data_IF_437548708908
#
_entry.id   IF_437548708908
#
_cell.length_a   1.000
_cell.length_b   1.000
_cell.length_c   1.000
_cell.angle_alpha   90.00
_cell.angle_beta   90.00
_cell.angle_gamma   90.00
#
_symmetry.space_group_name_H-M   'P 1'
#
loop_
_entity.id
_entity.type
_entity.pdbx_description
1 polymer ?
#
# COMPACT_ATOMS: atom_id res chain seq x y z
N UNK A 1 50.35 40.50 -18.39
CA UNK A 1 50.84 39.69 -19.53
C UNK A 1 50.31 38.20 -18.65
N UNK A 2 49.73 37.78 -19.88
CA UNK A 2 49.29 36.40 -19.20
C UNK A 2 48.10 36.03 -18.49
N UNK A 3 47.05 36.22 -18.44
CA UNK A 3 46.38 34.67 -18.60
C UNK A 3 46.32 33.08 -18.07
N UNK A 4 45.36 32.67 -18.06
CA UNK A 4 44.92 31.07 -17.68
C UNK A 4 44.27 31.13 -16.14
N UNK A 5 43.86 30.12 -15.51
CA UNK A 5 42.87 29.65 -15.72
C UNK A 5 41.22 29.85 -14.91
N UNK A 6 40.24 29.79 -15.53
CA UNK A 6 39.19 28.72 -15.06
C UNK A 6 39.55 27.15 -15.12
N UNK A 7 38.83 27.88 -13.72
CA UNK A 7 38.49 26.29 -13.15
C UNK A 7 37.30 25.79 -12.49
N UNK A 8 36.16 25.97 -13.07
CA UNK A 8 34.58 25.20 -12.62
C UNK A 8 35.58 23.74 -12.82
N UNK A 9 34.89 23.14 -11.68
CA UNK A 9 34.92 21.68 -11.36
C UNK A 9 33.54 21.46 -10.22
N UNK A 10 32.42 21.44 -10.98
CA UNK A 10 31.14 21.60 -10.19
C UNK A 10 31.40 20.41 -9.72
N UNK A 11 31.00 20.03 -8.20
CA UNK A 11 30.61 18.85 -7.07
C UNK A 11 29.42 18.07 -8.08
N UNK A 12 29.69 17.16 -9.01
CA UNK A 12 28.84 15.54 -8.98
C UNK A 12 27.54 15.52 -7.83
N UNK A 13 26.68 15.71 -7.53
CA UNK A 13 25.64 15.16 -7.22
C UNK A 13 25.13 13.90 -7.51
N UNK A 14 25.94 12.84 -7.16
CA UNK A 14 25.38 11.66 -7.49
C UNK A 14 24.44 11.24 -7.10
N UNK A 15 23.29 11.83 -6.65
CA UNK A 15 22.08 11.56 -6.38
C UNK A 15 21.81 10.28 -7.35
N UNK A 16 22.44 8.91 -6.43
CA UNK A 16 21.66 7.61 -7.04
C UNK A 16 20.21 7.60 -6.64
N UNK A 17 19.21 8.19 -7.79
CA UNK A 17 17.93 7.97 -7.94
C UNK A 17 18.20 6.46 -7.95
N UNK A 18 18.24 5.57 -7.01
CA UNK A 18 17.00 3.89 -7.44
C UNK A 18 15.75 4.42 -7.96
N UNK A 19 15.56 4.35 -9.04
CA UNK A 19 14.10 4.60 -9.60
C UNK A 19 14.32 3.23 -9.57
N UNK A 20 13.27 2.96 -8.18
CA UNK A 20 12.20 1.23 -8.22
C UNK A 20 11.45 1.40 -8.85
N UNK A 21 11.82 1.05 -10.41
CA UNK A 21 10.80 0.33 -11.65
C UNK A 21 9.57 0.42 -10.43
N UNK A 22 7.95 0.97 -10.45
CA UNK A 22 7.11 0.71 -10.01
C UNK A 22 6.19 -0.10 -11.25
N UNK A 23 6.81 -0.71 -12.19
CA UNK A 23 6.22 -1.39 -13.44
C UNK A 23 5.51 -2.96 -12.99
N UNK A 24 5.59 -3.60 -11.92
CA UNK A 24 5.56 -4.17 -11.46
C UNK A 24 3.91 -5.01 -11.03
N UNK A 25 2.91 -4.11 -10.61
CA UNK A 25 1.80 -4.41 -10.53
C UNK A 25 0.69 -4.52 -11.13
N UNK A 26 1.18 -5.13 -12.70
CA UNK A 26 0.24 -5.71 -13.73
C UNK A 26 0.59 -7.36 -14.08
N UNK A 27 1.57 -7.82 -13.33
CA UNK A 27 1.25 -9.28 -13.44
C UNK A 27 1.53 -10.29 -12.62
N UNK A 28 0.93 -10.25 -11.37
CA UNK A 28 0.29 -11.14 -10.33
C UNK A 28 -1.16 -11.75 -10.48
N UNK A 29 -1.43 -13.23 -10.44
CA UNK A 29 -2.55 -13.22 -10.85
C UNK A 29 -3.33 -13.21 -9.24
N UNK A 30 -4.95 -12.46 -9.17
CA UNK A 30 -5.31 -12.11 -7.76
C UNK A 30 -5.72 -13.52 -7.11
N UNK A 31 -5.08 -13.49 -6.31
CA UNK A 31 -5.80 -14.51 -5.17
C UNK A 31 -7.22 -14.97 -5.18
N UNK A 32 -7.44 -15.54 -4.70
CA UNK A 32 -8.73 -16.20 -4.27
C UNK A 32 -8.94 -15.61 -2.35
N UNK A 33 -9.98 -15.58 -2.16
CA UNK A 33 -10.39 -15.37 -0.52
C UNK A 33 -9.60 -16.26 0.25
N UNK A 34 -9.10 -17.50 -0.24
CA UNK A 34 -9.02 -18.80 0.13
C UNK A 34 -7.51 -18.76 0.57
N UNK A 35 -6.96 -18.22 -0.96
CA UNK A 35 -5.68 -17.84 -0.97
C UNK A 35 -4.94 -17.35 -0.06
N UNK A 36 -5.56 -16.40 0.65
CA UNK A 36 -5.20 -14.97 1.75
C UNK A 36 -4.99 -15.71 2.85
N UNK A 37 -3.48 -15.22 3.04
CA UNK A 37 -3.30 -15.41 5.09
C UNK A 37 -4.45 -15.28 6.05
N UNK A 38 -4.93 -15.74 6.96
CA UNK A 38 -5.43 -16.05 8.01
C UNK A 38 -6.26 -14.03 8.26
N UNK A 39 -4.74 -13.87 8.30
CA UNK A 39 -5.23 -12.51 8.91
C UNK A 39 -5.88 -11.31 8.25
N UNK A 40 -5.52 -11.85 6.72
CA UNK A 40 -6.24 -10.73 5.77
C UNK A 40 -8.01 -11.59 5.26
N UNK A 41 -8.47 -13.10 5.45
CA UNK A 41 -9.07 -12.94 5.63
C UNK A 41 -10.26 -12.78 6.41
N UNK A 42 -9.90 -12.20 7.94
CA UNK A 42 -10.34 -11.47 8.99
C UNK A 42 -10.43 -10.36 8.89
N UNK A 43 -9.81 -9.47 8.02
CA UNK A 43 -9.71 -8.32 8.32
C UNK A 43 -10.07 -7.84 6.91
N UNK A 44 -10.24 -8.54 5.91
CA UNK A 44 -11.78 -8.23 4.73
C UNK A 44 -12.68 -8.52 5.38
N UNK A 45 -13.81 -9.65 5.51
CA UNK A 45 -14.62 -9.90 6.52
C UNK A 45 -15.36 -9.26 7.83
N UNK A 46 -13.80 -8.58 8.44
CA UNK A 46 -14.40 -7.48 9.32
C UNK A 46 -14.26 -5.58 8.44
N UNK A 47 -13.98 -5.23 7.48
CA UNK A 47 -14.30 -4.37 6.71
C UNK A 47 -15.48 -4.56 6.05
N UNK A 48 -15.72 -5.45 5.27
CA UNK A 48 -17.12 -5.55 4.48
C UNK A 48 -18.23 -5.48 5.58
N UNK A 49 -17.88 -6.12 7.10
CA UNK A 49 -18.98 -5.85 7.41
C UNK A 49 -19.40 -4.66 7.66
N UNK A 50 -18.70 -3.71 8.71
CA UNK A 50 -18.30 -2.53 8.81
C UNK A 50 -19.03 -1.51 7.62
N UNK A 51 -18.81 -1.99 6.50
CA UNK A 51 -18.80 -0.99 5.28
C UNK A 51 -20.62 -1.09 4.81
N UNK A 52 -20.74 -2.44 5.18
CA UNK A 52 -21.88 -2.52 5.08
C UNK A 52 -22.97 -1.74 5.85
N UNK A 53 -22.91 -1.50 7.30
CA UNK A 53 -23.79 -1.06 8.26
C UNK A 53 -23.58 0.61 8.07
N UNK A 54 -22.11 0.80 7.26
CA UNK A 54 -21.82 2.26 7.30
C UNK A 54 -22.36 2.88 5.92
N UNK A 55 -22.52 2.22 4.78
CA UNK A 55 -23.28 2.41 3.59
C UNK A 55 -22.71 3.41 3.05
N UNK A 56 -22.68 4.62 2.36
CA UNK A 56 -21.84 5.41 1.27
C UNK A 56 -21.29 5.62 2.46
N UNK A 57 -21.03 6.78 3.53
CA UNK A 57 -20.06 7.16 4.30
C UNK A 57 -18.92 6.33 4.41
N UNK A 58 -18.48 4.91 4.20
CA UNK A 58 -17.92 4.36 3.79
C UNK A 58 -16.83 3.98 2.54
N UNK A 59 -17.22 4.43 1.65
CA UNK A 59 -16.53 5.08 0.07
C UNK A 59 -15.32 4.55 0.36
N UNK A 60 -14.56 5.51 0.91
CA UNK A 60 -12.84 5.98 1.04
C UNK A 60 -12.10 4.89 1.76
N UNK A 61 -13.35 4.42 2.38
CA UNK A 61 -12.47 3.12 3.37
C UNK A 61 -12.99 1.52 2.36
N UNK A 62 -13.79 1.80 1.70
CA UNK A 62 -13.89 0.73 0.82
C UNK A 62 -12.89 0.78 -0.49
N UNK A 63 -12.48 1.84 -0.97
CA UNK A 63 -11.50 1.92 -2.07
C UNK A 63 -10.30 1.96 -1.50
N UNK A 64 -9.81 2.27 -0.09
CA UNK A 64 -8.40 1.61 0.36
C UNK A 64 -8.43 0.39 0.71
N UNK A 65 -9.47 -0.47 1.37
CA UNK A 65 -9.05 -1.64 1.58
C UNK A 65 -9.41 -2.67 0.03
N UNK A 66 -9.69 -2.08 -1.20
CA UNK A 66 -9.71 -2.59 -2.44
C UNK A 66 -8.71 -2.70 -2.81
N UNK A 67 -7.74 -1.38 -2.77
CA UNK A 67 -6.65 -1.08 -3.43
C UNK A 67 -5.35 -2.13 -2.80
N UNK A 68 -5.65 -1.97 -1.26
CA UNK A 68 -5.05 -3.40 -0.38
C UNK A 68 -5.05 -4.82 -1.10
N UNK A 69 -6.15 -5.04 -1.78
CA UNK A 69 -6.46 -6.47 -2.09
C UNK A 69 -6.13 -6.10 -3.39
N UNK A 70 -5.86 -5.54 -4.18
CA UNK A 70 -5.67 -5.48 -5.61
C UNK A 70 -3.62 -5.55 -5.48
N UNK A 71 -3.15 -5.25 -4.65
CA UNK A 71 -1.42 -4.99 -3.67
C UNK A 71 -1.29 -6.55 -3.29
N UNK A 72 -2.02 -7.39 -2.39
CA UNK A 72 -1.46 -8.44 -2.36
C UNK A 72 -0.88 -9.36 -2.94
N UNK A 73 -1.40 -9.78 -4.32
CA UNK A 73 -0.89 -10.63 -5.21
C UNK A 73 0.85 -10.33 -5.64
N UNK A 74 0.96 -9.05 -5.45
CA UNK A 74 2.57 -8.81 -5.96
C UNK A 74 3.22 -8.91 -4.69
N UNK A 75 3.22 -9.12 -3.34
CA UNK A 75 3.71 -9.38 -2.23
C UNK A 75 4.11 -10.34 -2.12
N UNK A 76 4.82 -11.17 -1.39
CA UNK A 76 5.55 -12.60 -0.84
C UNK A 76 4.16 -12.82 1.03
N UNK A 77 4.12 -14.28 0.84
CA UNK A 77 3.26 -14.67 2.22
C UNK A 77 3.39 -13.50 3.04
N UNK A 78 4.45 -13.46 4.04
CA UNK A 78 4.95 -12.80 4.88
C UNK A 78 5.02 -11.25 4.93
N UNK A 79 4.82 -10.66 3.88
CA UNK A 79 4.41 -9.50 3.29
C UNK A 79 3.17 -9.24 3.34
N UNK A 80 2.46 -10.31 2.66
CA UNK A 80 0.57 -10.10 3.29
C UNK A 80 0.53 -10.07 4.46
N UNK A 81 0.70 -11.33 5.02
CA UNK A 81 0.69 -10.87 6.50
C UNK A 81 0.56 -9.78 7.22
N UNK A 82 2.19 -9.11 6.97
CA UNK A 82 2.11 -7.93 7.77
C UNK A 82 1.15 -6.80 7.17
N UNK A 83 1.09 -6.94 5.72
CA UNK A 83 0.26 -5.50 5.19
C UNK A 83 -1.17 -5.77 5.88
N UNK A 84 -1.76 -7.48 6.14
CA UNK A 84 -3.08 -7.10 6.91
C UNK A 84 -3.40 -7.36 8.09
N UNK A 85 -2.22 -7.40 8.81
CA UNK A 85 -2.09 -6.75 9.85
C UNK A 85 -2.00 -5.63 10.70
N UNK A 86 -0.92 -5.12 9.86
CA UNK A 86 -1.50 -3.35 9.84
C UNK A 86 -2.71 -2.98 9.42
N UNK A 87 -3.32 -3.06 8.62
CA UNK A 87 -4.40 -2.81 8.08
C UNK A 87 -5.75 -3.89 9.50
N UNK A 88 -5.52 -4.35 10.15
CA UNK A 88 -6.24 -5.03 10.71
C UNK A 88 -5.97 -3.93 12.25
N UNK A 89 -4.58 -4.02 12.74
CA UNK A 89 -4.31 -2.90 13.91
C UNK A 89 -5.04 -1.68 14.24
N UNK A 90 -4.85 -0.95 13.23
CA UNK A 90 -5.40 0.68 12.71
C UNK A 90 -7.16 0.37 11.83
N UNK A 91 -7.51 -0.41 11.72
CA UNK A 91 -8.93 -0.48 11.13
C UNK A 91 -9.94 0.64 12.44
N UNK A 92 -9.70 0.34 13.53
CA UNK A 92 -10.83 0.79 14.51
C UNK A 92 -10.67 2.53 13.99
N UNK A 93 -9.37 2.77 14.27
CA UNK A 93 -9.16 4.52 14.20
C UNK A 93 -9.62 4.87 12.65
N UNK A 94 -9.25 4.11 12.19
CA UNK A 94 -9.74 4.26 10.64
C UNK A 94 -11.15 4.74 9.93
N UNK A 95 -11.55 4.06 10.92
CA UNK A 95 -13.34 3.57 10.64
C UNK A 95 -14.03 4.32 11.73
N UNK A 96 -13.63 5.12 12.75
CA UNK A 96 -14.16 5.60 13.61
C UNK A 96 -14.98 6.54 13.70
N UNK A 97 -15.00 7.49 12.67
CA UNK A 97 -16.33 7.97 11.99
C UNK A 97 -17.54 7.51 11.40
N UNK A 98 -16.90 6.12 10.75
CA UNK A 98 -18.17 5.55 10.21
C UNK A 98 -19.52 4.88 11.23
N UNK A 99 -18.59 4.72 12.47
CA UNK A 99 -20.06 4.00 14.08
C UNK A 99 -20.56 2.73 13.28
N UNK A 100 -19.99 1.73 12.91
CA UNK A 100 -19.70 0.79 12.22
C UNK A 100 -19.57 -0.53 13.25
N UNK A 101 -18.45 -0.29 14.02
CA UNK A 101 -17.97 -1.19 15.02
C UNK A 101 -18.92 -0.74 16.87
#
# INVERSE_FOLDING_TARGET
>A
MKTISQTLIIALCALSSLSVSAHGMHKSKPLSFEELPKICQQYFTRADACYQKAGDKASFQRDNTKYLRQILPAADVGQRERMCQIAMDTFAEKTKGLNCE
#
